data_IF_385094277622
#
_entry.id   IF_385094277622
#
_cell.length_a   1.000
_cell.length_b   1.000
_cell.length_c   1.000
_cell.angle_alpha   90.00
_cell.angle_beta   90.00
_cell.angle_gamma   90.00
#
_symmetry.space_group_name_H-M   'P 1'
#
loop_
_entity.id
_entity.type
_entity.pdbx_description
1 polymer ?
#
# COMPACT_ATOMS: atom_id res chain seq x y z
N UNK A 1 16.01 -10.41 -16.71
CA UNK A 1 14.77 -10.36 -18.03
C UNK A 1 13.69 -9.01 -16.98
N UNK A 2 13.65 -8.17 -16.56
CA UNK A 2 13.32 -7.10 -16.44
C UNK A 2 11.56 -7.05 -16.99
N UNK A 3 11.17 -7.08 -16.57
CA UNK A 3 9.20 -6.78 -16.75
C UNK A 3 9.26 -5.15 -16.32
N UNK A 4 8.35 -4.86 -17.64
CA UNK A 4 8.05 -3.21 -17.11
C UNK A 4 7.05 -3.51 -16.69
N UNK A 5 7.40 -2.42 -15.64
CA UNK A 5 6.35 -1.63 -14.74
C UNK A 5 5.23 -1.04 -15.29
N UNK A 6 3.86 -1.65 -15.06
CA UNK A 6 3.04 -1.28 -15.69
C UNK A 6 2.17 0.11 -15.10
N UNK A 7 3.02 1.52 -14.96
CA UNK A 7 3.08 1.96 -14.21
C UNK A 7 1.55 3.16 -15.02
N UNK A 8 0.31 3.21 -14.48
CA UNK A 8 -0.60 4.14 -14.70
C UNK A 8 -0.72 5.13 -14.02
N UNK A 9 0.32 6.07 -14.40
CA UNK A 9 0.31 7.13 -14.08
C UNK A 9 -0.88 8.43 -14.27
N UNK A 10 -1.71 8.38 -13.64
CA UNK A 10 -2.90 9.00 -13.48
C UNK A 10 -2.50 10.67 -13.06
N UNK A 11 -2.23 11.43 -14.25
CA UNK A 11 -1.58 12.85 -14.45
C UNK A 11 -2.63 13.68 -13.65
N UNK A 12 -3.77 14.00 -13.40
CA UNK A 12 -4.27 14.79 -12.40
C UNK A 12 -5.62 13.65 -11.67
N UNK A 13 -5.97 14.38 -10.69
CA UNK A 13 -6.94 13.64 -9.92
C UNK A 13 -8.52 14.11 -10.58
N UNK A 14 -9.06 12.92 -11.37
CA UNK A 14 -10.32 13.29 -11.70
C UNK A 14 -11.32 13.42 -10.35
N UNK A 15 -12.39 14.22 -10.63
CA UNK A 15 -13.47 14.77 -9.74
C UNK A 15 -13.68 13.53 -8.83
N UNK A 16 -13.19 11.81 -9.45
CA UNK A 16 -14.38 11.07 -8.64
C UNK A 16 -12.74 10.56 -7.87
N UNK A 17 -11.55 11.03 -8.29
CA UNK A 17 -10.43 10.40 -7.86
C UNK A 17 -10.27 10.72 -6.35
N UNK A 18 -10.89 12.46 -5.91
CA UNK A 18 -11.15 13.43 -5.38
C UNK A 18 -11.53 13.00 -4.23
N UNK A 19 -12.89 12.14 -4.78
CA UNK A 19 -14.09 11.72 -3.69
C UNK A 19 -13.79 10.25 -3.15
N UNK A 20 -12.82 9.82 -4.02
CA UNK A 20 -11.94 8.47 -3.27
C UNK A 20 -11.23 8.74 -2.02
N UNK A 21 -10.86 10.03 -2.52
CA UNK A 21 -9.60 10.24 -1.50
C UNK A 21 -10.08 10.58 -0.10
N UNK A 22 -11.27 11.23 -0.16
CA UNK A 22 -11.87 11.52 0.97
C UNK A 22 -12.43 10.80 1.57
N UNK A 23 -13.00 10.01 0.75
CA UNK A 23 -13.61 8.56 1.46
C UNK A 23 -13.06 7.60 2.22
N UNK A 24 -12.00 7.62 1.86
CA UNK A 24 -10.62 7.13 2.57
C UNK A 24 -10.06 8.00 3.60
N UNK A 25 -9.93 8.79 3.91
CA UNK A 25 -10.09 9.87 4.66
C UNK A 25 -11.55 9.80 5.99
N UNK A 26 -12.40 9.05 5.72
CA UNK A 26 -13.48 9.36 6.37
C UNK A 26 -13.28 8.24 6.79
N UNK A 27 -13.17 6.80 6.63
CA UNK A 27 -13.15 5.38 6.91
C UNK A 27 -11.80 5.39 7.84
N UNK A 28 -10.73 6.36 8.11
CA UNK A 28 -9.56 6.35 9.02
C UNK A 28 -10.06 5.49 10.18
N UNK A 29 -9.54 5.29 11.07
CA UNK A 29 -9.96 4.85 12.40
C UNK A 29 -8.02 4.59 13.02
N UNK A 30 -8.36 5.22 14.50
CA UNK A 30 -6.43 4.73 15.30
C UNK A 30 -6.41 3.75 15.31
N UNK A 31 -5.02 3.48 14.48
CA UNK A 31 -4.51 1.93 14.25
C UNK A 31 -4.50 1.99 12.94
N UNK A 32 -4.90 2.53 12.22
CA UNK A 32 -5.00 2.44 10.73
C UNK A 32 -3.51 3.13 10.01
N UNK A 33 -2.89 2.72 9.03
CA UNK A 33 -1.80 2.84 8.27
C UNK A 33 -2.83 4.35 7.08
N UNK A 34 -2.90 5.60 7.03
CA UNK A 34 -2.93 6.56 6.27
C UNK A 34 -1.81 7.38 5.31
N UNK A 35 -1.77 6.70 4.09
CA UNK A 35 -0.34 7.82 3.08
C UNK A 35 -1.15 8.62 1.92
N UNK A 36 -1.05 10.16 2.07
CA UNK A 36 -1.80 10.83 1.02
C UNK A 36 -0.27 11.72 0.51
N UNK A 37 -0.37 10.91 -0.71
CA UNK A 37 0.82 11.87 -1.46
C UNK A 37 -0.01 12.67 -2.58
N UNK A 38 0.74 13.73 -3.61
CA UNK A 38 0.17 13.73 -4.58
C UNK A 38 -0.49 13.38 -6.13
N UNK A 39 -0.10 12.25 -5.84
CA UNK A 39 -0.41 11.06 -6.99
C UNK A 39 -1.24 9.91 -6.38
N UNK A 40 -1.29 9.81 -5.04
CA UNK A 40 -2.04 8.18 -4.38
C UNK A 40 -2.41 8.92 -2.92
N UNK A 41 -3.69 7.83 -2.72
CA UNK A 41 -4.19 8.03 -1.49
C UNK A 41 -4.33 6.59 -1.01
N UNK A 42 -3.56 5.90 -0.02
CA UNK A 42 -3.85 4.42 0.61
C UNK A 42 -4.38 4.68 2.15
N UNK A 43 -5.26 3.72 2.28
CA UNK A 43 -5.36 3.59 3.85
C UNK A 43 -4.89 1.84 4.03
N UNK A 44 -4.29 1.54 4.80
CA UNK A 44 -4.48 0.35 5.23
C UNK A 44 -4.49 -0.24 6.54
N UNK A 45 -5.51 -1.04 6.60
CA UNK A 45 -6.11 -1.82 8.27
C UNK A 45 -5.48 -2.67 8.05
N UNK A 46 -4.63 -2.55 9.68
CA UNK A 46 -4.31 -3.86 10.28
C UNK A 46 -2.60 -3.81 9.67
N UNK A 47 -2.36 -5.39 9.76
CA UNK A 47 -1.33 -6.49 8.84
C UNK A 47 -1.89 -7.35 8.68
N UNK A 48 -1.63 -7.97 7.92
CA UNK A 48 -1.71 -9.37 7.77
C UNK A 48 -0.97 -10.18 8.13
N UNK A 49 0.34 -9.92 8.43
CA UNK A 49 1.77 -10.70 8.48
C UNK A 49 2.96 -9.30 8.97
N UNK A 50 3.67 -9.10 9.47
CA UNK A 50 4.57 -8.89 9.96
C UNK A 50 6.23 -9.46 9.33
N UNK A 51 6.67 -8.92 8.79
CA UNK A 51 7.98 -8.97 8.18
C UNK A 51 9.09 -8.88 9.07
N UNK A 52 9.90 -10.60 10.11
CA UNK A 52 10.71 -10.13 11.14
C UNK A 52 11.94 -9.20 10.41
N UNK A 53 12.44 -8.41 11.59
CA UNK A 53 13.69 -7.99 10.84
C UNK A 53 14.97 -8.91 11.39
N UNK A 54 15.31 -9.78 10.13
CA UNK A 54 16.34 -10.81 10.76
C UNK A 54 17.19 -10.74 9.77
N UNK A 55 18.50 -11.69 9.50
CA UNK A 55 19.40 -11.61 8.89
C UNK A 55 19.48 -12.49 7.35
N UNK A 56 18.45 -12.74 7.34
CA UNK A 56 17.89 -13.35 6.11
C UNK A 56 17.80 -12.07 4.92
N UNK A 57 17.87 -12.54 3.57
CA UNK A 57 17.85 -11.76 2.16
C UNK A 57 16.08 -11.22 2.20
N UNK A 58 15.85 -9.89 2.30
CA UNK A 58 14.49 -9.51 2.30
C UNK A 58 13.72 -10.27 1.70
N UNK A 59 13.64 -10.57 0.25
CA UNK A 59 12.70 -11.36 -0.43
C UNK A 59 12.77 -12.83 0.04
N UNK A 60 13.65 -13.39 0.61
CA UNK A 60 13.03 -14.74 1.69
C UNK A 60 12.32 -14.28 2.63
N UNK A 61 12.56 -13.99 3.29
CA UNK A 61 11.67 -12.98 4.96
C UNK A 61 10.41 -12.76 4.42
N UNK A 62 10.49 -12.40 2.94
CA UNK A 62 8.89 -11.62 2.59
C UNK A 62 8.15 -13.01 2.06
N UNK A 63 9.04 -13.79 1.76
CA UNK A 63 8.03 -15.17 0.64
C UNK A 63 7.84 -16.16 2.26
N UNK A 64 8.48 -15.99 2.66
CA UNK A 64 8.27 -16.50 4.31
C UNK A 64 7.04 -16.35 5.05
N UNK A 65 6.73 -14.82 4.78
CA UNK A 65 5.68 -14.42 5.39
C UNK A 65 4.57 -14.71 4.25
N UNK A 66 4.52 -14.37 3.49
CA UNK A 66 3.34 -14.54 2.79
C UNK A 66 3.29 -16.38 2.58
N UNK A 67 4.46 -16.80 2.69
CA UNK A 67 3.46 -18.51 2.58
C UNK A 67 3.11 -18.94 3.87
N UNK A 68 3.16 -18.17 4.94
CA UNK A 68 2.04 -18.09 5.99
C UNK A 68 1.20 -17.70 6.16
N UNK A 69 0.44 -16.60 5.92
CA UNK A 69 -0.54 -16.22 5.78
C UNK A 69 -1.76 -16.88 4.22
#
# INVERSE_FOLDING_TARGET
MTAPLRESTVLAPAPAALGAATALLDAYRPGDRFLATPHRTLLGEGSAAEVPHDARPLTERVRGALAAA
#
